data_IF_925926646140
#
_entry.id   IF_925926646140
#
_cell.length_a   1.000
_cell.length_b   1.000
_cell.length_c   1.000
_cell.angle_alpha   90.00
_cell.angle_beta   90.00
_cell.angle_gamma   90.00
#
_symmetry.space_group_name_H-M   'P 1'
#
loop_
_entity.id
_entity.type
_entity.pdbx_description
1 polymer ?
#
# COMPACT_ATOMS: atom_id res chain seq x y z
N UNK A 1 5.22 9.09 -11.48
CA UNK A 1 5.45 10.27 -10.56
C UNK A 1 5.34 11.52 -11.53
N UNK A 2 5.25 12.48 -11.34
CA UNK A 2 5.04 13.95 -11.32
C UNK A 2 6.03 14.53 -10.67
N UNK A 3 7.16 15.53 -11.50
CA UNK A 3 7.96 15.79 -10.90
C UNK A 3 7.41 17.75 -11.45
N UNK A 4 7.82 18.68 -10.74
CA UNK A 4 8.05 19.83 -11.05
C UNK A 4 6.34 20.62 -11.94
N UNK A 5 5.60 19.96 -11.73
CA UNK A 5 4.64 20.04 -12.59
C UNK A 5 4.36 19.24 -14.31
N UNK A 6 5.58 18.82 -14.23
CA UNK A 6 5.03 18.58 -15.71
C UNK A 6 6.05 17.33 -16.25
N UNK A 7 7.19 17.11 -15.29
CA UNK A 7 8.01 15.53 -16.25
C UNK A 7 7.03 14.21 -15.51
N UNK A 8 6.52 13.27 -16.31
CA UNK A 8 5.92 12.26 -16.06
C UNK A 8 7.09 10.75 -16.12
N UNK A 9 6.87 10.22 -14.87
CA UNK A 9 8.30 9.19 -15.06
C UNK A 9 7.14 8.07 -14.10
N UNK A 10 7.71 7.03 -14.94
CA UNK A 10 6.98 5.69 -13.98
C UNK A 10 8.57 4.75 -13.68
N UNK A 11 8.41 3.87 -12.98
CA UNK A 11 9.48 2.62 -12.29
C UNK A 11 8.72 1.35 -13.13
N UNK A 12 9.32 0.91 -13.45
CA UNK A 12 9.36 -0.94 -14.04
C UNK A 12 10.41 -1.50 -14.37
N UNK A 13 10.23 -2.52 -13.70
CA UNK A 13 11.28 -3.89 -13.91
C UNK A 13 12.74 -3.41 -13.00
N UNK A 14 12.70 -2.65 -11.90
CA UNK A 14 13.75 -1.73 -11.36
C UNK A 14 14.24 -0.81 -11.78
N UNK A 15 13.75 0.09 -12.97
CA UNK A 15 13.98 0.76 -13.76
C UNK A 15 13.25 2.07 -14.18
N UNK A 16 13.84 3.48 -13.81
CA UNK A 16 12.82 4.44 -13.94
C UNK A 16 13.27 4.68 -15.35
N UNK A 17 11.61 5.28 -15.92
CA UNK A 17 11.92 5.74 -17.41
C UNK A 17 11.36 6.98 -17.42
N UNK A 18 11.32 8.00 -18.26
CA UNK A 18 10.64 9.32 -18.94
C UNK A 18 9.53 8.93 -19.58
N UNK A 19 8.67 9.42 -19.47
CA UNK A 19 7.10 8.84 -20.65
C UNK A 19 6.24 10.19 -20.63
N UNK A 20 6.36 11.63 -20.52
CA UNK A 20 6.01 12.14 -21.16
C UNK A 20 5.96 13.70 -19.96
N UNK A 21 5.11 14.25 -20.84
CA UNK A 21 5.16 16.08 -19.86
C UNK A 21 3.71 16.15 -20.07
N UNK A 22 3.25 17.09 -18.72
CA UNK A 22 2.02 17.31 -18.43
C UNK A 22 1.69 19.37 -19.36
N UNK A 23 0.62 19.61 -19.60
CA UNK A 23 0.40 20.93 -19.79
C UNK A 23 0.16 21.68 -18.45
N UNK A 24 0.82 23.20 -18.25
CA UNK A 24 0.49 24.11 -17.32
C UNK A 24 -1.02 23.61 -16.45
N UNK A 25 -1.12 23.59 -15.71
CA UNK A 25 -1.70 22.98 -14.27
C UNK A 25 -2.68 22.17 -14.52
N UNK A 26 -2.08 21.03 -15.16
CA UNK A 26 -3.01 19.75 -15.58
C UNK A 26 -2.41 18.79 -14.34
N UNK A 27 -1.57 18.97 -13.72
CA UNK A 27 -1.33 18.39 -12.33
C UNK A 27 -2.06 18.76 -10.86
N UNK A 28 -2.45 20.54 -10.98
CA UNK A 28 -3.03 21.14 -10.40
C UNK A 28 -5.00 20.66 -10.60
N UNK A 29 -4.88 20.53 -11.22
CA UNK A 29 -6.32 19.61 -11.29
C UNK A 29 -6.59 17.61 -11.20
N UNK A 30 -5.68 17.95 -11.01
CA UNK A 30 -5.68 15.87 -11.04
C UNK A 30 -5.33 16.35 -9.89
N UNK A 31 -4.67 16.83 -9.04
CA UNK A 31 -4.40 16.53 -7.16
C UNK A 31 -5.83 17.20 -6.70
N UNK A 32 -6.53 17.86 -7.12
CA UNK A 32 -7.92 18.74 -6.58
C UNK A 32 -9.10 17.08 -6.93
N UNK A 33 -8.69 16.35 -8.21
CA UNK A 33 -9.81 15.27 -8.03
C UNK A 33 -9.58 14.05 -7.69
N UNK A 34 -8.29 14.17 -6.81
CA UNK A 34 -7.61 12.59 -5.92
C UNK A 34 -7.94 13.36 -4.76
N UNK A 35 -7.64 14.43 -4.30
CA UNK A 35 -7.81 14.95 -3.24
C UNK A 35 -9.47 15.67 -2.16
N UNK A 36 -10.35 15.48 -3.31
CA UNK A 36 -12.11 15.95 -3.33
C UNK A 36 -12.65 14.77 -2.35
N UNK A 37 -12.39 13.08 -3.13
CA UNK A 37 -13.25 12.72 -2.71
C UNK A 37 -12.66 11.82 -1.31
N UNK A 38 -11.68 12.03 -1.00
CA UNK A 38 -11.18 11.45 0.18
C UNK A 38 -11.40 12.45 0.72
N UNK A 39 -11.83 14.02 1.02
CA UNK A 39 -11.92 15.19 1.60
C UNK A 39 -10.73 15.09 2.52
N UNK A 40 -9.48 14.98 1.73
CA UNK A 40 -7.88 15.78 2.17
C UNK A 40 -7.93 17.09 1.15
N UNK A 41 -7.06 18.22 1.90
CA UNK A 41 -6.83 19.28 1.07
C UNK A 41 -5.27 19.09 1.02
N UNK A 42 -4.45 20.04 0.29
CA UNK A 42 -3.29 20.53 0.21
C UNK A 42 -3.22 22.00 -0.52
N UNK A 43 -2.57 23.16 0.42
CA UNK A 43 -2.50 24.58 0.17
C UNK A 43 -0.80 24.68 0.84
N UNK A 44 -0.72 26.31 0.82
CA UNK A 44 0.17 26.72 1.37
C UNK A 44 0.18 26.49 2.93
N UNK A 45 0.10 26.06 3.78
CA UNK A 45 -0.26 25.77 5.20
C UNK A 45 0.23 24.30 5.08
N UNK A 46 -0.57 23.51 4.65
CA UNK A 46 0.07 22.32 4.67
C UNK A 46 0.09 21.49 3.36
N UNK A 47 1.20 22.01 3.19
CA UNK A 47 1.92 21.57 1.56
C UNK A 47 2.02 20.28 0.81
N UNK A 48 1.92 19.46 2.16
CA UNK A 48 2.27 17.81 1.86
C UNK A 48 0.42 17.15 2.46
N UNK A 49 0.62 16.36 1.74
CA UNK A 49 -0.47 15.36 1.54
C UNK A 49 0.07 14.14 1.74
N UNK A 50 -0.16 12.69 1.95
CA UNK A 50 -0.17 11.26 2.27
C UNK A 50 -2.01 10.98 1.92
N UNK A 51 -2.09 10.64 0.99
CA UNK A 51 -3.43 9.67 0.74
C UNK A 51 -3.58 8.53 0.19
N UNK A 52 -4.34 7.56 0.29
CA UNK A 52 -4.95 6.81 -0.09
C UNK A 52 -5.93 7.01 -1.11
N UNK A 53 -5.88 5.97 -2.59
CA UNK A 53 -6.30 5.93 -3.58
C UNK A 53 -7.87 5.03 -3.89
N UNK A 54 -8.75 4.78 -4.26
CA UNK A 54 -9.61 3.58 -4.25
C UNK A 54 -9.18 2.48 -4.49
N UNK A 55 -8.28 2.30 -5.23
CA UNK A 55 -7.62 1.08 -5.65
C UNK A 55 -6.43 0.30 -4.84
N UNK A 56 -6.22 1.37 -3.22
CA UNK A 56 -5.66 1.00 -2.30
C UNK A 56 -3.59 1.54 -2.40
N UNK A 57 -3.65 1.78 -3.93
CA UNK A 57 -2.22 2.91 -4.30
C UNK A 57 -2.18 3.94 -3.12
N UNK A 58 -1.33 4.13 -2.53
CA UNK A 58 -0.21 5.52 -2.20
C UNK A 58 -0.33 6.23 -3.05
N UNK A 59 -0.92 7.72 -2.69
CA UNK A 59 -0.22 8.91 -3.26
C UNK A 59 0.45 10.31 -2.08
N UNK A 60 1.02 10.53 -2.69
CA UNK A 60 1.79 11.47 -2.14
C UNK A 60 2.20 12.71 -3.04
N UNK A 61 1.64 13.84 -2.21
CA UNK A 61 1.42 15.23 -2.93
C UNK A 61 2.37 16.40 -2.34
N UNK A 62 2.86 17.01 -2.66
CA UNK A 62 3.88 17.75 -2.31
C UNK A 62 4.20 19.17 -3.33
N UNK A 63 3.56 20.75 -2.62
CA UNK A 63 3.20 21.96 -3.10
C UNK A 63 4.28 22.93 -2.75
N UNK A 64 4.24 24.04 -3.42
CA UNK A 64 4.84 25.09 -3.15
C UNK A 64 4.70 25.26 -1.85
N UNK A 65 5.09 25.97 -0.79
CA UNK A 65 6.80 26.22 -1.08
C UNK A 65 7.89 25.36 -1.03
N UNK A 66 7.76 23.89 -0.46
CA UNK A 66 8.26 22.56 0.07
C UNK A 66 8.80 22.15 -1.12
N UNK A 67 8.20 21.78 -2.31
CA UNK A 67 8.62 21.76 -3.68
C UNK A 67 8.87 22.75 -4.53
N UNK A 68 9.92 23.28 -4.31
CA UNK A 68 10.94 24.52 -5.07
C UNK A 68 10.35 24.66 -6.52
N UNK A 69 10.52 23.51 -7.16
CA UNK A 69 10.77 23.78 -8.87
C UNK A 69 8.97 23.65 -9.22
N UNK A 70 8.18 23.37 -7.84
CA UNK A 70 6.76 23.41 -8.62
C UNK A 70 6.23 21.81 -8.29
N UNK A 71 4.94 21.72 -8.22
CA UNK A 71 4.61 20.73 -7.47
C UNK A 71 4.59 19.42 -7.68
N UNK A 72 4.79 18.76 -7.11
CA UNK A 72 5.12 16.40 -7.06
C UNK A 72 4.48 16.04 -6.97
N UNK A 73 4.09 15.12 -7.37
CA UNK A 73 2.98 13.72 -7.34
C UNK A 73 3.43 12.70 -7.28
N UNK A 74 3.81 11.21 -5.81
CA UNK A 74 4.33 10.22 -6.68
C UNK A 74 2.78 9.11 -6.31
N UNK A 75 2.79 8.41 -7.04
CA UNK A 75 1.78 7.50 -6.54
C UNK A 75 2.81 5.66 -6.34
N UNK A 76 2.87 5.03 -5.78
CA UNK A 76 3.06 3.83 -5.35
C UNK A 76 1.98 2.94 -5.90
N UNK A 77 1.95 1.85 -6.17
CA UNK A 77 1.14 1.00 -6.49
C UNK A 77 1.27 -0.17 -5.64
N UNK A 78 0.06 -0.68 -4.93
CA UNK A 78 0.54 -1.71 -4.35
C UNK A 78 0.02 -3.14 -5.02
N UNK A 79 1.13 -3.71 -5.70
CA UNK A 79 0.80 -5.51 -5.75
C UNK A 79 0.54 -5.91 -4.83
N UNK A 80 -0.02 -6.69 -4.40
CA UNK A 80 -0.27 -7.62 -3.71
C UNK A 80 -0.45 -9.18 -4.51
N UNK A 81 0.65 -9.73 -4.79
CA UNK A 81 0.65 -11.08 -5.45
C UNK A 81 -0.01 -11.95 -4.05
N UNK A 82 -0.95 -12.18 -4.45
CA UNK A 82 -1.80 -13.80 -3.86
C UNK A 82 -0.92 -15.00 -4.18
N UNK A 83 -0.18 -15.13 -3.15
CA UNK A 83 1.04 -16.21 -3.65
C UNK A 83 0.04 -17.56 -2.63
N UNK A 84 0.25 -19.04 -2.69
CA UNK A 84 -0.25 -20.13 -2.08
C UNK A 84 0.68 -20.25 -1.33
N UNK A 85 0.37 -20.82 0.06
CA UNK A 85 1.50 -21.03 0.75
C UNK A 85 2.20 -21.77 0.32
N UNK A 86 1.93 -23.05 -0.67
CA UNK A 86 2.99 -23.81 -1.27
C UNK A 86 3.83 -22.90 -2.10
N UNK A 87 4.24 -21.83 -2.23
CA UNK A 87 4.88 -20.97 -2.71
C UNK A 87 6.39 -20.56 -2.00
N UNK A 88 5.87 -21.08 -0.02
CA UNK A 88 7.21 -20.71 0.68
C UNK A 88 8.05 -22.12 1.43
N UNK A 89 7.59 -22.85 0.60
CA UNK A 89 8.18 -23.75 1.38
C UNK A 89 8.02 -25.27 0.44
N UNK A 90 8.65 -26.60 0.77
CA UNK A 90 8.28 -27.90 0.34
C UNK A 90 6.92 -28.06 0.88
N UNK A 91 6.59 -29.32 0.92
CA UNK A 91 4.83 -29.82 1.23
C UNK A 91 5.48 -30.35 2.96
N UNK A 92 5.85 -30.50 3.16
CA UNK A 92 6.42 -30.84 4.88
C UNK A 92 6.43 -29.55 5.55
N UNK A 93 7.23 -28.01 4.98
CA UNK A 93 7.18 -26.57 5.55
C UNK A 93 5.78 -26.37 5.66
N UNK A 94 4.99 -26.21 4.39
CA UNK A 94 3.39 -25.81 4.25
C UNK A 94 2.91 -26.99 5.25
N UNK A 95 2.68 -27.93 4.99
CA UNK A 95 2.17 -28.81 6.86
C UNK A 95 2.31 -28.16 7.70
N UNK A 96 3.75 -28.28 8.00
CA UNK A 96 3.79 -27.45 9.77
C UNK A 96 3.10 -25.91 9.87
N UNK A 97 3.13 -25.35 8.66
CA UNK A 97 2.83 -23.63 8.61
C UNK A 97 1.22 -24.15 8.63
N UNK A 98 0.36 -24.86 8.20
CA UNK A 98 -0.96 -25.26 8.27
C UNK A 98 -1.05 -25.85 9.41
N UNK A 99 -0.70 -26.45 10.30
CA UNK A 99 -0.91 -26.78 11.10
C UNK A 99 -0.86 -25.74 12.61
N UNK A 100 0.24 -25.00 12.28
CA UNK A 100 0.72 -24.11 13.18
C UNK A 100 -0.50 -22.95 13.42
N UNK A 101 -1.08 -22.65 12.31
CA UNK A 101 -2.67 -21.76 11.36
C UNK A 101 -3.63 -22.68 12.67
N UNK A 102 -3.91 -24.17 12.28
CA UNK A 102 -5.29 -24.77 12.60
C UNK A 102 -4.72 -24.43 14.29
N UNK A 103 -3.77 -24.51 14.99
CA UNK A 103 -3.75 -24.73 16.49
C UNK A 103 -3.40 -22.85 16.92
N UNK A 104 -3.95 -21.92 15.90
CA UNK A 104 -4.34 -20.76 16.64
C UNK A 104 -3.07 -20.39 17.29
N UNK A 105 -1.87 -21.11 16.94
CA UNK A 105 -0.35 -20.46 17.94
C UNK A 105 -0.32 -19.13 17.35
N UNK A 106 0.21 -18.52 18.17
CA UNK A 106 1.42 -16.67 18.12
C UNK A 106 1.91 -16.78 17.38
N UNK A 107 1.98 -16.75 15.94
CA UNK A 107 3.52 -16.84 15.00
C UNK A 107 4.01 -15.15 14.13
N UNK A 108 4.61 -14.78 14.95
CA UNK A 108 5.66 -13.67 14.41
C UNK A 108 6.58 -13.93 13.21
N UNK A 109 6.38 -13.58 11.92
CA UNK A 109 6.84 -13.30 10.98
C UNK A 109 8.21 -12.51 10.81
N UNK A 110 9.55 -12.73 10.81
CA UNK A 110 10.42 -11.61 10.49
C UNK A 110 10.87 -11.40 9.61
N UNK A 111 12.02 -10.64 9.06
CA UNK A 111 13.20 -11.06 7.56
C UNK A 111 13.14 -9.15 7.61
N UNK A 112 13.94 -8.93 6.93
CA UNK A 112 14.27 -7.55 5.61
C UNK A 112 13.35 -6.75 5.18
N UNK A 113 13.87 -5.76 5.02
CA UNK A 113 12.80 -4.74 4.43
C UNK A 113 12.63 -5.83 2.93
N UNK A 114 11.32 -5.26 2.48
CA UNK A 114 11.04 -5.90 1.28
C UNK A 114 11.09 -7.44 1.26
N UNK A 115 11.55 -8.22 2.21
CA UNK A 115 12.14 -9.81 2.42
C UNK A 115 10.29 -11.06 1.77
N UNK A 116 9.27 -10.09 1.61
CA UNK A 116 8.20 -10.96 1.32
C UNK A 116 7.45 -11.44 2.53
N UNK A 117 7.40 -10.53 3.83
CA UNK A 117 6.97 -11.06 5.19
C UNK A 117 5.58 -10.59 4.78
N UNK A 118 5.00 -9.54 4.67
CA UNK A 118 3.63 -9.73 3.83
C UNK A 118 2.80 -10.31 3.01
N UNK A 119 3.52 -10.76 2.38
CA UNK A 119 3.09 -11.89 1.50
C UNK A 119 2.99 -13.67 1.95
N UNK A 120 3.57 -13.91 2.95
CA UNK A 120 3.44 -14.73 3.76
C UNK A 120 2.69 -14.87 4.58
N UNK A 121 2.61 -13.55 5.44
CA UNK A 121 1.01 -13.62 6.13
C UNK A 121 -0.01 -13.26 5.60
N UNK A 122 -0.15 -13.27 4.78
CA UNK A 122 -1.85 -13.19 4.09
C UNK A 122 -1.66 -15.01 3.30
N UNK A 123 -0.71 -15.46 2.97
CA UNK A 123 -0.40 -16.80 2.40
C UNK A 123 -0.78 -17.28 3.61
N UNK A 124 -0.89 -17.44 4.88
CA UNK A 124 -1.26 -17.81 5.94
C UNK A 124 -2.45 -17.69 6.40
N UNK A 125 -2.84 -16.55 6.60
CA UNK A 125 -4.46 -15.81 6.74
C UNK A 125 -5.50 -16.12 6.28
N UNK A 126 -4.63 -17.09 4.64
CA UNK A 126 -6.16 -17.65 4.22
C UNK A 126 -6.45 -19.04 4.74
N UNK A 127 -5.67 -19.53 5.58
CA UNK A 127 -5.83 -20.91 6.85
C UNK A 127 -6.47 -20.75 7.45
N UNK A 128 -6.90 -19.20 7.81
CA UNK A 128 -7.57 -19.28 9.54
C UNK A 128 -9.39 -19.39 8.67
N UNK A 129 -9.57 -20.42 9.91
CA UNK A 129 -11.21 -20.87 9.48
C UNK A 129 -12.34 -20.07 9.62
N UNK A 130 -13.05 -20.41 8.68
CA UNK A 130 -14.34 -19.38 8.42
C UNK A 130 -15.34 -18.92 9.34
N UNK A 131 -15.13 -19.70 10.56
CA UNK A 131 -16.03 -19.12 11.78
C UNK A 131 -15.19 -17.90 12.35
N UNK A 132 -13.94 -18.16 12.21
CA UNK A 132 -13.12 -16.76 13.06
C UNK A 132 -13.18 -15.52 13.05
N UNK A 133 -13.43 -14.99 13.79
CA UNK A 133 -13.45 -13.32 13.83
C UNK A 133 -12.14 -12.71 13.58
N UNK A 134 -11.82 -12.00 12.84
CA UNK A 134 -10.26 -11.78 12.21
C UNK A 134 -10.27 -10.04 12.26
N UNK A 135 -9.35 -9.04 12.88
CA UNK A 135 -8.94 -8.34 13.34
C UNK A 135 -7.79 -7.89 12.81
N UNK A 136 -7.66 -7.02 11.80
CA UNK A 136 -6.29 -6.14 11.18
C UNK A 136 -5.75 -5.23 11.86
N UNK A 137 -4.75 -4.53 12.30
CA UNK A 137 -4.67 -3.40 12.72
C UNK A 137 -2.73 -3.08 11.98
N UNK A 138 -2.89 -2.52 10.50
CA UNK A 138 -2.19 -2.22 9.96
C UNK A 138 -1.51 -0.76 9.91
N UNK A 139 -0.55 0.05 9.72
CA UNK A 139 -0.36 1.39 9.17
C UNK A 139 -1.19 1.95 7.84
N UNK A 140 -0.76 0.78 6.90
CA UNK A 140 -1.03 0.46 5.60
C UNK A 140 -1.80 -0.85 5.08
N UNK A 141 -3.26 -1.21 5.40
CA UNK A 141 -3.91 -1.63 4.99
C UNK A 141 -3.79 -2.70 4.06
N UNK A 142 -2.46 -3.40 3.65
CA UNK A 142 -2.44 -4.75 2.71
C UNK A 142 -2.78 -5.66 2.96
N UNK A 143 -3.01 -6.58 3.74
CA UNK A 143 -3.43 -8.14 3.98
C UNK A 143 -4.97 -8.07 3.61
N UNK A 144 -4.57 -9.02 2.62
CA UNK A 144 -6.44 -9.26 2.08
C UNK A 144 -6.76 -10.69 2.50
N UNK A 145 -7.51 -10.56 3.26
CA UNK A 145 -7.90 -11.79 4.20
C UNK A 145 -9.46 -12.03 3.19
N UNK A 146 -9.65 -13.62 2.97
CA UNK A 146 -11.09 -14.04 2.18
C UNK A 146 -12.25 -14.57 3.21
N UNK A 147 -11.95 -14.33 4.35
CA UNK A 147 -13.16 -14.40 5.15
C UNK A 147 -14.30 -13.58 5.24
N UNK A 148 -15.34 -13.70 5.58
CA UNK A 148 -16.47 -12.90 5.92
C UNK A 148 -16.59 -12.01 7.11
N UNK A 149 -15.63 -12.61 8.22
CA UNK A 149 -15.95 -11.94 9.29
C UNK A 149 -14.35 -11.49 9.77
N UNK A 150 -14.03 -10.49 8.77
CA UNK A 150 -12.94 -9.45 8.83
C UNK A 150 -13.45 -8.00 9.52
N UNK A 151 -12.34 -7.13 10.15
CA UNK A 151 -12.42 -6.11 10.64
C UNK A 151 -11.19 -5.66 10.31
N UNK A 152 -11.23 -4.18 9.54
CA UNK A 152 -9.79 -4.12 9.02
C UNK A 152 -9.70 -2.42 9.64
N UNK A 153 -8.59 -2.24 10.64
CA UNK A 153 -7.80 -0.93 10.82
C UNK A 153 -6.91 -0.53 10.68
N UNK A 154 -7.04 0.19 9.92
CA UNK A 154 -5.55 1.36 9.77
C UNK A 154 -5.16 2.31 10.75
N UNK A 155 -4.08 2.23 11.23
CA UNK A 155 -3.21 2.85 12.34
C UNK A 155 -3.32 4.33 11.81
N UNK A 156 -3.74 5.31 13.52
CA UNK A 156 -3.68 7.09 13.08
C UNK A 156 -2.14 7.75 13.59
N UNK A 157 -1.54 8.44 12.90
CA UNK A 157 -0.57 9.43 13.43
C UNK A 157 -1.14 9.91 14.83
N UNK A 158 -0.60 9.44 16.10
CA UNK A 158 -0.88 10.49 17.03
C UNK A 158 -0.56 11.95 16.50
N UNK A 159 -2.03 12.85 17.05
CA UNK A 159 -2.25 14.23 16.97
C UNK A 159 -1.38 14.32 17.99
#
# INVERSE_FOLDING_TARGET
MVNAGRDIWVEREGGIEHVGVMRTGELSRIIERILLPIGRRVDQASPVVDARLPDGSRVCIVIPPVAVDGPCLSIRRFHVRDLPLSAFGNEDVVALLGDIMRQRCNVLVTGAASSGKTTLLNALCAHVADGERLITVEDIAELRLQTRHVLRFEARPAT
#
